data_IF_905082041838
#
_entry.id   IF_905082041838
#
_cell.length_a   1.000
_cell.length_b   1.000
_cell.length_c   1.000
_cell.angle_alpha   90.00
_cell.angle_beta   90.00
_cell.angle_gamma   90.00
#
_symmetry.space_group_name_H-M   'P 1'
#
loop_
_entity.id
_entity.type
_entity.pdbx_description
1 polymer ?
#
# COMPACT_ATOMS: atom_id res chain seq x y z
N UNK A 1 69.48 -9.24 -5.04
CA UNK A 1 68.68 -8.23 -5.75
C UNK A 1 67.43 -9.21 -6.29
N UNK A 2 67.19 -9.80 -6.14
CA UNK A 2 65.58 -10.36 -6.59
C UNK A 2 64.19 -10.22 -5.60
N UNK A 3 64.29 -9.99 -4.21
CA UNK A 3 63.68 -9.86 -3.19
C UNK A 3 62.77 -8.37 -3.26
N UNK A 4 63.32 -6.90 -3.81
CA UNK A 4 62.61 -5.47 -3.89
C UNK A 4 62.07 -5.41 -5.40
N UNK A 5 62.14 -6.40 -6.20
CA UNK A 5 61.29 -6.65 -7.48
C UNK A 5 59.94 -7.50 -7.22
N UNK A 6 59.36 -8.16 -5.95
CA UNK A 6 58.57 -8.82 -5.85
C UNK A 6 57.13 -8.13 -4.86
N UNK A 7 57.71 -6.97 -4.18
CA UNK A 7 57.69 -5.74 -3.57
C UNK A 7 56.84 -5.02 -4.45
N UNK A 8 57.10 -3.68 -5.04
CA UNK A 8 56.42 -2.79 -5.90
C UNK A 8 55.39 -3.70 -6.80
N UNK A 9 55.65 -5.05 -7.27
CA UNK A 9 54.52 -5.15 -8.12
C UNK A 9 53.31 -5.95 -7.03
N UNK A 10 53.19 -6.00 -5.51
CA UNK A 10 52.00 -6.93 -4.83
C UNK A 10 51.54 -5.46 -4.19
N UNK A 11 52.47 -4.56 -4.35
CA UNK A 11 51.77 -2.93 -3.92
C UNK A 11 51.18 -2.27 -4.93
N UNK A 12 51.39 -2.54 -6.24
CA UNK A 12 50.63 -2.19 -7.29
C UNK A 12 48.98 -2.73 -8.08
N UNK A 13 49.14 -3.76 -7.38
CA UNK A 13 48.10 -4.70 -7.60
C UNK A 13 46.54 -4.43 -6.25
N UNK A 14 47.58 -3.98 -5.20
CA UNK A 14 46.58 -3.59 -4.01
C UNK A 14 46.11 -2.29 -4.10
N UNK A 15 46.52 -1.33 -4.82
CA UNK A 15 46.32 0.41 -5.23
C UNK A 15 45.62 0.18 -6.52
N UNK A 16 45.34 -0.82 -7.35
CA UNK A 16 44.75 -0.71 -8.56
C UNK A 16 43.18 -1.65 -7.80
N UNK A 17 43.43 -2.64 -7.77
CA UNK A 17 42.15 -3.25 -6.23
C UNK A 17 41.36 -2.22 -5.54
N UNK A 18 41.77 -1.50 -4.97
CA UNK A 18 40.96 -0.32 -4.07
C UNK A 18 40.59 0.44 -4.88
N UNK A 19 41.29 1.22 -6.35
CA UNK A 19 40.59 1.97 -7.56
C UNK A 19 39.50 1.37 -8.12
N UNK A 20 39.28 0.25 -8.44
CA UNK A 20 38.22 -0.85 -8.95
C UNK A 20 36.87 -0.97 -7.85
N UNK A 21 37.24 -0.88 -6.28
CA UNK A 21 35.75 -1.51 -5.47
C UNK A 21 35.63 -0.14 -4.84
N UNK A 22 36.20 1.65 -5.48
CA UNK A 22 35.32 2.29 -4.80
C UNK A 22 34.40 3.39 -5.90
N UNK A 23 34.25 2.11 -7.28
CA UNK A 23 33.18 2.74 -8.15
C UNK A 23 31.97 1.80 -8.57
N UNK A 24 31.60 0.92 -7.28
CA UNK A 24 30.18 0.26 -7.42
C UNK A 24 29.29 0.37 -6.48
N UNK A 25 29.08 1.38 -5.67
CA UNK A 25 28.30 1.63 -4.38
C UNK A 25 27.70 3.30 -4.72
N UNK A 26 27.16 3.66 -5.49
CA UNK A 26 26.17 4.42 -6.38
C UNK A 26 25.34 3.72 -5.97
N UNK A 27 24.25 3.52 -5.19
CA UNK A 27 23.13 3.51 -4.84
C UNK A 27 22.88 4.65 -5.51
N UNK A 28 22.32 5.09 -6.44
CA UNK A 28 21.60 5.57 -6.90
C UNK A 28 20.24 5.75 -5.90
N UNK A 29 20.09 6.51 -5.00
CA UNK A 29 19.35 6.76 -4.26
C UNK A 29 18.45 8.22 -5.40
N UNK A 30 17.84 7.49 -6.08
CA UNK A 30 17.11 8.02 -6.75
C UNK A 30 16.29 8.79 -5.67
N UNK A 31 16.28 10.28 -5.85
CA UNK A 31 15.92 11.31 -5.36
C UNK A 31 14.52 11.20 -5.96
N UNK A 32 12.89 10.38 -5.63
CA UNK A 32 12.15 10.84 -6.14
C UNK A 32 11.50 11.91 -5.88
N UNK A 33 11.83 12.85 -7.11
CA UNK A 33 11.54 14.34 -6.85
C UNK A 33 10.09 14.29 -6.72
N UNK A 34 9.97 14.49 -5.58
CA UNK A 34 8.69 14.48 -4.58
C UNK A 34 7.65 15.47 -5.58
N UNK A 35 6.33 14.30 -6.08
CA UNK A 35 5.84 14.72 -7.22
C UNK A 35 4.88 16.32 -6.14
N UNK A 36 4.98 17.07 -7.10
CA UNK A 36 4.84 18.90 -5.94
C UNK A 36 3.22 18.65 -6.35
N UNK A 37 2.40 18.11 -5.31
CA UNK A 37 0.88 18.49 -5.06
C UNK A 37 0.11 19.40 -5.52
N UNK A 38 -0.51 19.87 -6.55
CA UNK A 38 -0.32 21.04 -6.95
C UNK A 38 -1.12 22.40 -6.52
N UNK A 39 -0.10 22.45 -5.20
CA UNK A 39 -0.91 23.51 -4.27
C UNK A 39 -1.00 24.87 -4.56
N UNK A 40 -2.35 25.18 -5.34
CA UNK A 40 -3.38 26.12 -5.36
C UNK A 40 -4.09 25.70 -6.38
N UNK A 41 -4.26 24.90 -6.96
CA UNK A 41 -5.25 24.48 -8.28
C UNK A 41 -6.37 24.22 -7.44
N UNK A 42 -7.70 24.61 -7.66
CA UNK A 42 -8.99 24.42 -6.98
C UNK A 42 -9.52 22.41 -7.76
N UNK A 43 -10.03 22.34 -6.57
CA UNK A 43 -10.15 20.43 -6.76
C UNK A 43 -11.64 20.61 -7.89
N UNK A 44 -11.58 20.26 -9.13
CA UNK A 44 -12.36 20.36 -10.06
C UNK A 44 -13.25 18.96 -9.67
N UNK A 45 -14.45 18.84 -9.17
CA UNK A 45 -14.90 17.84 -9.52
C UNK A 45 -15.31 17.40 -10.86
N UNK A 46 -15.42 15.91 -10.86
CA UNK A 46 -15.34 15.10 -11.93
C UNK A 46 -16.98 14.65 -11.73
N UNK A 47 -17.23 14.89 -13.03
CA UNK A 47 -19.40 14.24 -12.75
C UNK A 47 -19.47 12.91 -13.77
N UNK A 48 -19.32 12.10 -12.52
CA UNK A 48 -19.17 10.59 -13.19
C UNK A 48 -20.72 10.42 -13.46
N UNK A 49 -22.20 11.60 -13.43
CA UNK A 49 -23.58 10.71 -14.02
C UNK A 49 -23.42 11.01 -15.19
N UNK A 50 -22.59 12.55 -15.86
CA UNK A 50 -22.83 12.64 -17.46
C UNK A 50 -21.40 12.05 -18.24
N UNK A 51 -20.67 11.37 -17.29
CA UNK A 51 -19.07 11.01 -18.05
C UNK A 51 -19.38 10.14 -19.08
N UNK A 52 -19.01 10.26 -20.28
CA UNK A 52 -19.05 8.67 -21.13
C UNK A 52 -17.70 8.57 -21.06
N UNK A 53 -17.93 7.31 -20.63
CA UNK A 53 -16.52 6.32 -20.82
C UNK A 53 -15.84 5.55 -21.85
N UNK A 54 -14.43 5.74 -21.48
CA UNK A 54 -14.01 5.25 -23.12
C UNK A 54 -13.69 3.26 -22.70
N UNK A 55 -13.56 3.55 -21.31
CA UNK A 55 -13.70 1.81 -20.80
C UNK A 55 -13.78 1.50 -19.24
N UNK A 56 -14.20 0.32 -18.75
CA UNK A 56 -14.99 0.02 -18.17
C UNK A 56 -14.23 -1.08 -17.40
N UNK A 57 -14.07 -1.68 -16.08
CA UNK A 57 -14.00 -2.72 -15.08
C UNK A 57 -15.05 -3.25 -14.43
N UNK A 58 -14.65 -4.03 -13.99
CA UNK A 58 -16.07 -5.11 -13.68
C UNK A 58 -15.84 -6.56 -12.75
N UNK A 59 -16.09 -6.55 -11.64
CA UNK A 59 -15.72 -8.32 -11.31
C UNK A 59 -16.22 -9.45 -11.93
N UNK A 60 -17.38 -9.03 -13.07
CA UNK A 60 -17.66 -10.39 -13.50
C UNK A 60 -17.11 -10.15 -15.09
N UNK A 61 -15.85 -9.39 -14.96
CA UNK A 61 -15.01 -8.47 -16.97
C UNK A 61 -14.31 -9.74 -17.01
N UNK A 62 -13.81 -9.63 -17.90
CA UNK A 62 -12.82 -10.59 -18.51
C UNK A 62 -11.53 -9.46 -19.48
N UNK A 63 -10.57 -9.93 -19.47
CA UNK A 63 -9.16 -8.62 -19.86
C UNK A 63 -8.96 -9.19 -21.10
N UNK A 64 -9.52 -10.24 -21.73
CA UNK A 64 -9.36 -10.22 -23.39
C UNK A 64 -10.79 -9.99 -24.13
N UNK A 65 -11.61 -9.54 -23.04
CA UNK A 65 -12.56 -8.19 -23.93
C UNK A 65 -12.18 -6.74 -24.31
N UNK A 66 -12.94 -5.94 -24.70
CA UNK A 66 -12.58 -4.60 -25.48
C UNK A 66 -12.44 -4.08 -24.25
N UNK A 67 -13.76 -4.01 -23.17
CA UNK A 67 -13.87 -2.80 -22.08
C UNK A 67 -14.48 -2.19 -22.19
N UNK A 68 -14.85 -2.19 -23.38
CA UNK A 68 -15.75 -0.82 -23.94
C UNK A 68 -17.39 -0.53 -23.68
N UNK A 69 -17.79 -1.96 -23.28
CA UNK A 69 -19.05 -2.22 -22.58
C UNK A 69 -19.19 -2.30 -20.77
N UNK A 70 -20.06 -1.41 -20.28
CA UNK A 70 -20.55 -1.41 -18.85
C UNK A 70 -20.62 -2.83 -18.17
N UNK A 71 -21.20 -3.47 -19.39
CA UNK A 71 -21.82 -4.87 -19.05
C UNK A 71 -21.37 -5.89 -19.84
N UNK A 72 -21.10 -7.11 -19.46
CA UNK A 72 -20.75 -8.50 -20.69
C UNK A 72 -22.18 -8.35 -21.82
N UNK A 73 -21.69 -8.36 -22.96
CA UNK A 73 -22.86 -8.64 -23.97
C UNK A 73 -23.57 -10.07 -23.55
N UNK A 74 -25.10 -10.47 -24.04
CA UNK A 74 -25.84 -11.17 -23.75
C UNK A 74 -24.92 -12.67 -24.17
N UNK A 75 -24.03 -13.02 -25.63
CA UNK A 75 -22.85 -14.07 -25.88
C UNK A 75 -21.98 -13.91 -24.95
N UNK A 76 -21.66 -13.16 -24.07
CA UNK A 76 -20.16 -13.15 -22.99
C UNK A 76 -19.08 -13.15 -23.88
N UNK A 77 -19.25 -12.54 -25.08
CA UNK A 77 -17.92 -12.06 -26.46
C UNK A 77 -17.27 -10.65 -25.99
N UNK A 78 -18.03 -9.97 -25.33
CA UNK A 78 -17.23 -8.59 -25.10
C UNK A 78 -17.85 -8.05 -23.83
N UNK A 79 -17.38 -6.77 -23.30
CA UNK A 79 -17.52 -6.83 -22.13
C UNK A 79 -16.72 -5.50 -21.12
N UNK A 80 -16.80 -5.64 -20.02
CA UNK A 80 -15.50 -5.12 -19.11
C UNK A 80 -14.81 -5.34 -18.83
N UNK A 81 -13.35 -5.24 -18.31
CA UNK A 81 -12.28 -5.90 -18.49
C UNK A 81 -12.28 -6.29 -16.70
N UNK A 82 -11.41 -7.08 -16.35
CA UNK A 82 -11.39 -8.10 -15.44
C UNK A 82 -10.56 -6.87 -14.32
N UNK A 83 -9.57 -6.42 -14.96
CA UNK A 83 -8.39 -6.10 -14.07
C UNK A 83 -8.58 -4.19 -14.16
N UNK A 84 -7.75 -3.79 -13.33
CA UNK A 84 -7.23 -2.43 -13.51
C UNK A 84 -5.66 -2.53 -14.45
N UNK A 85 -4.73 -3.57 -14.03
CA UNK A 85 -3.80 -3.35 -15.03
C UNK A 85 -4.18 -3.56 -16.48
N UNK A 86 -5.43 -4.23 -16.64
CA UNK A 86 -5.89 -4.55 -18.08
C UNK A 86 -6.42 -2.97 -18.66
N UNK A 87 -6.88 -2.39 -17.95
CA UNK A 87 -7.61 -1.13 -17.59
C UNK A 87 -6.17 -0.13 -18.28
N UNK A 88 -5.10 -0.35 -17.44
CA UNK A 88 -4.15 0.71 -17.51
C UNK A 88 -3.62 0.46 -18.95
N UNK A 89 -3.47 -0.57 -19.33
CA UNK A 89 -2.56 -1.01 -20.51
C UNK A 89 -3.63 -0.54 -21.92
N UNK A 90 -4.91 -0.82 -21.61
CA UNK A 90 -6.04 0.19 -22.65
C UNK A 90 -5.84 0.96 -22.62
N UNK A 91 -5.93 2.22 -21.69
CA UNK A 91 -5.68 3.76 -21.24
C UNK A 91 -3.98 4.20 -22.30
N UNK A 92 -3.36 3.74 -22.04
CA UNK A 92 -1.93 3.79 -22.84
C UNK A 92 -1.92 3.63 -24.29
N UNK A 93 -2.08 2.13 -24.51
CA UNK A 93 -2.55 2.12 -25.91
C UNK A 93 -3.41 3.47 -26.53
N UNK A 94 -4.96 3.50 -26.38
CA UNK A 94 -5.71 4.68 -26.16
C UNK A 94 -5.41 5.85 -26.30
N UNK A 95 -4.52 6.44 -25.17
CA UNK A 95 -3.78 7.56 -25.55
C UNK A 95 -2.79 7.45 -26.51
N UNK A 96 -1.71 6.64 -26.71
CA UNK A 96 -1.02 6.81 -28.52
C UNK A 96 -1.76 7.20 -29.50
N UNK A 97 -2.82 6.78 -29.29
CA UNK A 97 -3.80 7.05 -30.64
C UNK A 97 -4.68 8.56 -30.92
N UNK A 98 -5.13 9.00 -29.96
CA UNK A 98 -5.87 9.90 -29.75
C UNK A 98 -5.03 11.61 -29.22
N UNK A 99 -4.06 11.22 -29.01
CA UNK A 99 -2.81 12.39 -28.69
C UNK A 99 -2.03 12.98 -29.68
N UNK A 100 -2.27 13.88 -30.84
CA UNK A 100 -1.22 14.10 -31.58
C UNK A 100 -1.08 15.75 -31.81
N UNK A 101 -0.13 16.20 -32.41
CA UNK A 101 1.20 16.06 -32.46
C UNK A 101 2.00 15.86 -31.15
N UNK A 102 2.27 14.51 -30.89
CA UNK A 102 3.65 14.02 -29.78
C UNK A 102 4.98 14.72 -30.21
N UNK A 103 5.44 16.06 -29.68
CA UNK A 103 6.48 16.58 -30.01
C UNK A 103 6.69 17.09 -28.45
N UNK A 104 7.98 17.19 -28.16
CA UNK A 104 8.43 18.33 -27.32
C UNK A 104 8.23 19.00 -27.11
N UNK A 105 8.15 20.33 -25.97
CA UNK A 105 7.34 21.24 -25.84
C UNK A 105 7.98 22.24 -26.47
N UNK A 106 8.08 22.99 -26.98
CA UNK A 106 8.38 24.70 -28.32
C UNK A 106 9.23 24.82 -27.19
N UNK A 107 10.48 25.03 -27.72
CA UNK A 107 11.17 26.04 -27.12
C UNK A 107 11.35 27.62 -27.31
N UNK A 108 11.46 28.48 -26.15
CA UNK A 108 10.63 30.03 -26.22
C UNK A 108 11.26 30.39 -27.25
N UNK A 109 12.10 30.87 -27.91
CA UNK A 109 12.89 31.47 -29.18
C UNK A 109 12.41 31.39 -30.41
N UNK A 110 11.38 30.62 -30.83
CA UNK A 110 10.75 30.66 -32.14
C UNK A 110 9.48 30.69 -32.44
N UNK A 111 9.03 32.23 -32.06
CA UNK A 111 7.56 33.19 -32.88
C UNK A 111 7.72 33.10 -34.03
N UNK A 112 5.84 32.62 -34.46
CA UNK A 112 5.35 33.86 -35.72
C UNK A 112 5.25 32.64 -36.84
N UNK A 113 4.15 32.27 -37.17
CA UNK A 113 3.25 31.96 -37.77
C UNK A 113 1.50 30.85 -37.38
N UNK A 114 1.08 31.29 -38.19
CA UNK A 114 -0.76 30.16 -38.04
C UNK A 114 -0.43 28.27 -37.81
N UNK A 115 -0.81 28.06 -37.08
CA UNK A 115 -0.24 26.73 -36.59
C UNK A 115 -1.63 25.91 -35.81
N UNK A 116 -1.64 24.58 -36.83
CA UNK A 116 -2.62 23.68 -35.88
C UNK A 116 -2.28 22.85 -34.73
N UNK A 117 -3.03 23.00 -33.61
CA UNK A 117 -3.18 22.68 -32.53
C UNK A 117 -3.38 21.17 -32.40
N UNK A 118 -2.28 20.62 -31.71
CA UNK A 118 -2.25 19.27 -30.73
C UNK A 118 -4.18 19.08 -30.82
N UNK A 119 -4.55 17.57 -30.97
CA UNK A 119 -5.99 16.94 -30.24
C UNK A 119 -5.33 16.16 -29.33
N UNK A 120 -6.52 16.21 -28.02
CA UNK A 120 -6.59 15.10 -27.16
C UNK A 120 -7.84 15.41 -26.60
N UNK A 121 -7.98 14.05 -25.67
CA UNK A 121 -9.16 13.98 -25.10
C UNK A 121 -9.11 13.53 -23.51
N UNK A 122 -10.26 13.60 -23.09
CA UNK A 122 -9.90 12.98 -21.42
C UNK A 122 -10.52 11.18 -22.08
N UNK A 123 -9.88 11.00 -21.27
CA UNK A 123 -10.01 9.59 -21.42
C UNK A 123 -10.42 8.94 -19.43
N UNK A 124 -11.50 8.07 -19.90
CA UNK A 124 -12.26 7.60 -18.49
C UNK A 124 -12.56 6.65 -18.10
N UNK A 125 -11.59 5.53 -17.15
CA UNK A 125 -12.06 4.40 -17.12
C UNK A 125 -13.34 4.41 -15.58
N UNK A 126 -14.33 3.53 -15.82
CA UNK A 126 -15.79 3.50 -15.14
C UNK A 126 -15.16 2.26 -14.28
N UNK A 127 -15.25 2.09 -13.29
CA UNK A 127 -15.19 0.80 -12.57
C UNK A 127 -16.16 0.89 -11.64
N UNK A 128 -17.05 -0.59 -11.80
CA UNK A 128 -18.00 -1.13 -11.26
C UNK A 128 -17.86 -1.14 -10.02
N UNK A 129 -18.81 -1.85 -9.22
CA UNK A 129 -18.70 -2.31 -8.02
C UNK A 129 -18.43 -4.01 -8.12
N UNK A 130 -17.83 -3.75 -6.81
CA UNK A 130 -16.94 -5.03 -6.16
C UNK A 130 -15.43 -4.83 -5.44
N UNK A 131 -14.98 -6.08 -5.16
CA UNK A 131 -13.51 -5.95 -4.47
C UNK A 131 -12.61 -6.24 -5.65
N UNK A 132 -11.55 -5.15 -5.67
CA UNK A 132 -10.57 -5.31 -6.84
C UNK A 132 -9.11 -5.69 -5.72
N UNK A 133 -9.21 -7.15 -5.76
CA UNK A 133 -7.59 -7.31 -4.97
C UNK A 133 -6.42 -7.18 -5.70
N UNK A 134 -5.27 -6.51 -4.96
CA UNK A 134 -4.01 -6.29 -6.31
C UNK A 134 -3.49 -7.11 -5.17
N UNK A 135 -2.78 -8.14 -6.01
CA UNK A 135 -1.41 -8.51 -6.02
C UNK A 135 -0.06 -8.16 -5.72
N UNK A 136 -0.05 -7.09 -6.02
CA UNK A 136 1.03 -5.61 -6.30
C UNK A 136 0.26 -4.69 -6.34
N UNK A 137 1.40 -3.38 -5.91
CA UNK A 137 0.89 -2.12 -6.18
C UNK A 137 0.92 -1.60 -7.75
N UNK A 138 -0.25 -0.91 -8.10
CA UNK A 138 -0.87 -0.10 -9.19
C UNK A 138 -0.05 0.84 -9.67
N UNK A 139 1.13 0.73 -10.48
CA UNK A 139 2.02 1.96 -10.21
C UNK A 139 1.74 2.82 -11.72
N UNK A 140 1.19 3.91 -11.57
CA UNK A 140 0.97 4.76 -12.51
C UNK A 140 2.20 5.56 -13.20
N UNK A 141 2.71 5.37 -14.46
CA UNK A 141 3.83 5.92 -14.71
C UNK A 141 3.60 7.20 -15.75
N UNK A 142 4.34 8.51 -16.65
CA UNK A 142 3.97 9.29 -17.22
C UNK A 142 2.62 8.75 -18.22
N UNK A 143 3.15 7.57 -18.93
CA UNK A 143 2.03 7.03 -20.09
C UNK A 143 0.75 6.68 -19.34
N UNK A 144 0.80 6.94 -18.34
CA UNK A 144 -0.53 6.70 -17.13
C UNK A 144 -1.80 7.97 -16.84
N UNK A 145 -1.14 9.58 -17.34
CA UNK A 145 -1.34 10.50 -16.98
C UNK A 145 -2.15 10.48 -18.25
N UNK A 146 -2.68 11.90 -18.14
CA UNK A 146 -2.67 12.89 -19.42
C UNK A 146 -2.07 13.65 -19.91
N UNK A 147 -2.39 14.47 -20.53
CA UNK A 147 -1.68 15.15 -21.30
C UNK A 147 -2.13 16.56 -21.18
N UNK A 148 -0.84 18.01 -21.49
CA UNK A 148 -0.78 19.12 -21.51
C UNK A 148 -1.00 19.22 -22.99
N UNK A 149 -1.94 19.70 -24.26
CA UNK A 149 -1.90 19.32 -25.75
C UNK A 149 -1.59 21.32 -25.81
N UNK A 150 -0.37 21.35 -26.49
CA UNK A 150 -0.03 22.44 -26.26
C UNK A 150 -0.37 22.69 -28.45
N UNK A 151 -0.20 23.99 -28.44
CA UNK A 151 0.11 24.13 -30.14
C UNK A 151 1.68 24.52 -30.68
N UNK A 152 1.53 23.70 -31.74
CA UNK A 152 3.07 23.20 -32.25
C UNK A 152 4.30 24.24 -32.59
N UNK A 153 3.68 25.17 -32.36
CA UNK A 153 4.89 26.82 -32.63
C UNK A 153 4.47 27.51 -31.38
N UNK A 154 6.09 28.67 -30.87
CA UNK A 154 5.34 29.62 -29.80
C UNK A 154 4.52 30.50 -30.44
N UNK A 155 3.26 31.06 -29.69
CA UNK A 155 2.26 32.15 -29.42
C UNK A 155 3.26 33.29 -29.36
N UNK A 156 3.02 34.58 -29.92
CA UNK A 156 3.89 35.82 -29.90
C UNK A 156 3.06 36.42 -28.43
N UNK A 157 4.25 37.11 -28.37
CA UNK A 157 4.31 38.08 -26.81
C UNK A 157 2.37 38.28 -26.23
N UNK A 158 1.68 38.28 -27.10
CA UNK A 158 0.67 38.98 -26.86
C UNK A 158 -0.81 37.65 -27.33
N UNK A 159 -0.53 36.27 -27.51
CA UNK A 159 -1.68 35.41 -28.18
C UNK A 159 -1.27 34.78 -26.33
N UNK A 160 -2.48 34.84 -25.70
CA UNK A 160 -2.40 33.73 -24.45
C UNK A 160 -3.01 31.90 -25.00
N UNK A 161 -1.63 31.35 -24.60
CA UNK A 161 -1.07 30.24 -25.01
C UNK A 161 -2.94 29.38 -24.16
N UNK A 162 -3.60 28.95 -25.31
CA UNK A 162 -4.63 28.33 -24.86
C UNK A 162 -3.96 26.96 -24.58
N UNK A 163 -3.33 26.29 -23.19
CA UNK A 163 -3.07 25.27 -22.99
C UNK A 163 -4.12 24.28 -22.80
N UNK A 164 -4.99 23.31 -23.32
CA UNK A 164 -5.28 21.96 -22.65
C UNK A 164 -5.28 21.33 -21.89
N UNK A 165 -5.89 21.03 -20.92
CA UNK A 165 -5.29 20.28 -20.16
C UNK A 165 -6.14 19.11 -20.18
N UNK A 166 -6.23 17.80 -20.77
CA UNK A 166 -6.84 16.41 -20.66
C UNK A 166 -6.24 15.64 -19.66
N UNK A 167 -7.46 14.74 -19.04
CA UNK A 167 -7.28 14.54 -18.15
C UNK A 167 -7.61 12.67 -18.25
N UNK A 168 -6.31 11.91 -17.56
CA UNK A 168 -7.03 10.45 -17.32
C UNK A 168 -7.63 10.09 -15.90
N UNK A 169 -8.78 9.54 -15.98
CA UNK A 169 -9.75 9.23 -14.94
C UNK A 169 -9.97 8.25 -15.03
N UNK A 170 -9.43 7.45 -13.57
CA UNK A 170 -10.08 6.46 -12.52
C UNK A 170 -11.27 7.01 -11.77
N UNK A 171 -12.48 6.56 -12.09
CA UNK A 171 -13.12 6.81 -11.44
C UNK A 171 -14.36 5.80 -11.01
N UNK A 172 -15.31 5.74 -10.02
CA UNK A 172 -16.33 4.82 -9.45
C UNK A 172 -17.53 5.11 -10.44
N UNK A 173 -18.23 3.94 -11.14
CA UNK A 173 -19.59 4.10 -11.70
C UNK A 173 -20.68 4.61 -11.18
N UNK A 174 -21.31 5.32 -11.66
CA UNK A 174 -22.46 6.35 -11.04
C UNK A 174 -23.13 5.41 -9.79
N UNK A 175 -22.94 6.05 -8.84
CA UNK A 175 -23.80 5.54 -7.56
C UNK A 175 -23.32 4.40 -7.18
N UNK A 176 -21.80 3.57 -7.40
CA UNK A 176 -21.39 2.48 -7.11
C UNK A 176 -20.06 3.05 -6.19
N UNK A 177 -19.71 1.71 -5.48
CA UNK A 177 -18.51 2.13 -4.10
C UNK A 177 -17.31 0.74 -4.89
N UNK A 178 -16.56 1.04 -5.84
CA UNK A 178 -15.73 -0.19 -6.22
C UNK A 178 -14.65 -0.05 -4.51
N UNK A 179 -14.00 -1.24 -4.17
CA UNK A 179 -13.47 -1.31 -3.38
C UNK A 179 -11.94 -2.04 -3.92
N UNK A 180 -11.02 -1.03 -4.02
CA UNK A 180 -9.22 -1.28 -4.36
C UNK A 180 -8.49 -2.29 -2.93
N UNK A 181 -8.75 -3.11 -2.62
CA UNK A 181 -8.11 -3.67 -1.35
C UNK A 181 -6.71 -4.69 -1.80
N UNK A 182 -5.54 -5.00 -1.01
CA UNK A 182 -4.70 -6.00 -0.66
C UNK A 182 -5.00 -7.53 -0.95
N UNK A 183 -4.27 -8.29 -1.33
CA UNK A 183 -3.92 -9.72 -0.59
C UNK A 183 -4.91 -10.73 -1.07
N UNK A 184 -5.18 -11.72 -1.24
CA UNK A 184 -6.39 -12.83 -1.28
C UNK A 184 -7.03 -12.57 -0.36
N UNK A 185 -8.57 -13.03 -0.78
CA UNK A 185 -9.54 -13.49 0.15
C UNK A 185 -8.94 -14.46 0.98
N UNK A 186 -9.29 -14.75 2.29
CA UNK A 186 -8.94 -15.51 2.93
C UNK A 186 -10.26 -16.50 3.39
N UNK A 187 -10.14 -17.62 3.01
CA UNK A 187 -11.67 -18.68 3.00
C UNK A 187 -11.49 -19.68 3.57
N UNK A 188 -12.43 -20.72 3.04
CA UNK A 188 -12.57 -22.23 4.01
C UNK A 188 -12.08 -22.46 5.56
N UNK A 189 -13.23 -21.77 6.17
CA UNK A 189 -13.34 -21.45 7.76
C UNK A 189 -13.87 -22.22 8.38
N UNK A 190 -13.47 -22.83 9.19
CA UNK A 190 -13.99 -24.01 10.17
C UNK A 190 -14.20 -24.01 11.33
N UNK A 191 -15.43 -24.14 12.13
CA UNK A 191 -15.75 -23.70 13.14
C UNK A 191 -15.45 -24.64 14.24
N UNK A 192 -14.69 -24.48 15.38
CA UNK A 192 -14.55 -24.78 16.27
C UNK A 192 -15.07 -24.51 17.82
N UNK A 193 -16.30 -24.25 18.56
CA UNK A 193 -16.97 -23.40 19.40
C UNK A 193 -17.20 -21.91 18.85
N UNK A 194 -16.71 -20.63 19.30
CA UNK A 194 -16.61 -19.76 18.88
C UNK A 194 -15.43 -19.56 18.24
N UNK A 195 -14.50 -20.04 18.06
CA UNK A 195 -13.49 -20.07 17.42
C UNK A 195 -13.71 -20.55 15.79
N UNK A 196 -13.32 -19.58 15.07
CA UNK A 196 -12.98 -20.59 13.40
C UNK A 196 -11.66 -20.46 12.82
N UNK A 197 -10.88 -21.41 12.32
CA UNK A 197 -10.01 -21.44 11.87
C UNK A 197 -9.71 -22.00 10.29
N UNK A 198 -8.41 -21.58 9.80
CA UNK A 198 -8.24 -21.91 8.32
C UNK A 198 -6.75 -21.89 8.11
N UNK A 199 -6.27 -22.24 6.93
CA UNK A 199 -4.67 -22.83 7.00
C UNK A 199 -4.73 -21.57 5.79
N UNK A 200 -3.58 -20.87 6.14
CA UNK A 200 -3.01 -19.59 4.98
C UNK A 200 -1.83 -19.87 4.85
N UNK A 201 -1.44 -20.11 3.91
CA UNK A 201 -0.28 -20.97 2.57
C UNK A 201 0.92 -19.67 1.96
N UNK A 202 1.99 -19.17 2.43
CA UNK A 202 2.29 -17.96 1.58
C UNK A 202 1.91 -16.54 1.93
N UNK A 203 1.45 -16.52 3.47
CA UNK A 203 1.32 -15.18 4.00
C UNK A 203 1.92 -14.72 4.69
N UNK A 204 2.18 -13.25 4.74
CA UNK A 204 2.81 -12.50 5.99
C UNK A 204 1.16 -12.37 6.56
N UNK A 205 0.76 -12.63 7.58
CA UNK A 205 -0.50 -12.08 8.41
C UNK A 205 -0.14 -11.29 9.52
N UNK A 206 -0.18 -9.77 9.03
CA UNK A 206 -0.38 -8.51 9.98
C UNK A 206 -1.58 -7.88 10.31
N UNK A 207 -2.45 -8.51 9.48
CA UNK A 207 -3.73 -7.60 9.95
C UNK A 207 -5.13 -8.40 9.24
N UNK A 208 -5.99 -8.49 10.12
CA UNK A 208 -7.04 -8.92 9.09
C UNK A 208 -8.10 -8.17 9.24
N UNK A 209 -8.72 -7.60 8.09
CA UNK A 209 -9.99 -7.04 7.72
C UNK A 209 -11.31 -8.15 7.33
N UNK A 210 -11.90 -7.77 7.84
CA UNK A 210 -13.50 -8.46 7.84
C UNK A 210 -14.55 -7.44 7.30
N UNK A 211 -15.05 -7.43 5.76
CA UNK A 211 -15.61 -6.18 5.11
C UNK A 211 -15.72 -5.41 5.44
N UNK A 212 -14.07 -4.74 5.29
CA UNK A 212 -13.42 -3.53 5.26
C UNK A 212 -13.08 -3.15 6.73
N UNK A 213 -13.78 -4.07 7.83
CA UNK A 213 -12.86 -3.15 9.04
C UNK A 213 -12.03 -3.97 9.84
N UNK A 214 -10.79 -3.13 10.33
CA UNK A 214 -9.48 -3.98 10.80
C UNK A 214 -10.53 -4.37 12.18
N UNK A 215 -9.94 -5.89 12.25
CA UNK A 215 -10.01 -6.54 13.54
C UNK A 215 -9.14 -6.29 14.34
N UNK A 216 -8.97 -6.72 15.92
CA UNK A 216 -7.99 -6.69 16.61
C UNK A 216 -7.13 -7.69 17.19
N UNK A 217 -6.11 -7.72 16.88
CA UNK A 217 -4.93 -8.83 17.56
C UNK A 217 -5.38 -9.68 18.74
N UNK A 218 -5.43 -10.04 18.87
CA UNK A 218 -5.53 -11.36 20.15
C UNK A 218 -5.08 -10.05 21.53
N UNK A 219 -5.48 -9.65 22.35
CA UNK A 219 -4.78 -8.64 23.22
C UNK A 219 -5.33 -8.75 24.82
N UNK A 220 -4.40 -8.47 25.58
CA UNK A 220 -4.64 -7.83 27.08
C UNK A 220 -4.28 -6.74 27.76
N UNK A 221 -5.40 -5.92 27.99
CA UNK A 221 -6.76 -5.65 28.10
C UNK A 221 -7.09 -5.91 26.85
N UNK A 222 -8.57 -6.65 26.69
CA UNK A 222 -9.26 -6.70 25.35
C UNK A 222 -9.42 -4.88 24.73
N UNK A 223 -9.46 -4.28 25.80
CA UNK A 223 -9.58 -2.39 25.34
C UNK A 223 -8.96 -1.95 26.48
N UNK A 224 -8.44 -1.03 26.28
CA UNK A 224 -7.87 0.31 27.04
C UNK A 224 -5.97 -0.27 27.13
N UNK A 225 -5.56 0.17 28.17
CA UNK A 225 -3.90 -0.44 28.63
C UNK A 225 -4.16 -0.72 30.38
N UNK A 226 -3.14 -1.44 30.61
CA UNK A 226 -2.38 -2.03 32.00
C UNK A 226 -1.38 -0.45 32.04
N UNK A 227 -1.51 -0.18 33.84
CA UNK A 227 -0.58 0.84 33.78
C UNK A 227 0.48 -0.14 35.01
N UNK A 228 1.88 0.09 34.89
CA UNK A 228 2.71 -0.92 35.74
C UNK A 228 2.16 0.02 37.65
N UNK A 229 2.15 -0.97 38.05
CA UNK A 229 2.73 0.23 39.54
C UNK A 229 3.87 0.75 39.96
N UNK A 230 4.63 0.83 39.05
CA UNK A 230 6.43 1.49 39.13
C UNK A 230 7.14 1.43 38.11
N UNK A 231 8.03 2.65 38.23
CA UNK A 231 8.69 2.71 37.27
C UNK A 231 9.98 1.74 36.97
N UNK A 232 10.30 0.97 36.15
CA UNK A 232 11.45 0.07 36.16
C UNK A 232 12.61 0.38 36.73
N UNK A 233 13.33 -0.70 37.26
CA UNK A 233 13.92 -0.44 38.36
C UNK A 233 15.98 -0.59 36.71
N UNK A 234 15.38 -1.42 35.96
CA UNK A 234 16.07 -1.77 34.82
C UNK A 234 15.27 -1.26 33.18
N UNK A 235 16.37 -1.12 31.94
CA UNK A 235 16.05 -0.88 30.78
C UNK A 235 15.15 -2.27 30.60
N UNK A 236 15.85 -3.42 30.81
CA UNK A 236 15.33 -4.97 30.86
C UNK A 236 13.97 -5.51 31.10
N UNK A 237 13.02 -4.79 32.03
CA UNK A 237 12.25 -5.46 33.28
C UNK A 237 11.40 -4.63 32.67
N UNK A 238 9.80 -4.92 32.95
CA UNK A 238 8.31 -3.90 33.28
C UNK A 238 7.96 -4.74 34.59
N UNK A 239 7.74 -4.05 35.57
CA UNK A 239 6.95 -4.85 36.75
C UNK A 239 5.53 -4.61 36.01
N UNK A 240 4.99 -5.22 36.83
CA UNK A 240 3.15 -5.48 36.12
C UNK A 240 2.17 -5.72 37.88
N UNK A 241 0.94 -5.70 37.53
CA UNK A 241 -0.26 -5.88 38.56
C UNK A 241 -0.39 -6.98 38.51
N UNK A 242 -0.37 -8.07 39.63
CA UNK A 242 -1.02 -9.57 39.95
C UNK A 242 -2.24 -10.02 38.62
N UNK A 243 -2.08 -10.58 37.88
CA UNK A 243 -3.07 -10.88 36.86
C UNK A 243 -2.80 -9.85 35.62
N UNK A 244 -2.43 -8.78 35.61
CA UNK A 244 -2.51 -7.96 33.77
C UNK A 244 -1.69 -8.91 33.32
N UNK A 245 -0.34 -9.69 33.33
CA UNK A 245 0.52 -10.51 32.43
C UNK A 245 0.61 -12.16 33.15
N UNK A 246 0.32 -12.82 32.27
CA UNK A 246 0.96 -14.45 33.10
C UNK A 246 1.83 -15.24 32.01
N UNK A 247 2.49 -16.13 32.38
CA UNK A 247 3.37 -16.79 31.33
C UNK A 247 2.62 -17.68 30.59
N UNK A 248 2.23 -16.96 29.44
CA UNK A 248 1.15 -17.59 28.47
C UNK A 248 1.71 -18.94 27.81
N UNK A 249 1.54 -20.14 26.84
CA UNK A 249 2.73 -20.38 26.62
C UNK A 249 2.28 -20.57 25.21
N UNK A 250 3.69 -20.57 24.58
CA UNK A 250 4.11 -20.27 23.29
C UNK A 250 4.10 -18.72 22.79
N UNK A 251 4.69 -17.97 24.04
CA UNK A 251 4.29 -16.50 24.04
C UNK A 251 5.89 -15.73 22.99
N UNK A 252 6.60 -16.99 21.65
CA UNK A 252 7.31 -16.58 21.59
C UNK A 252 7.36 -15.29 20.55
N UNK A 253 6.17 -15.46 19.48
CA UNK A 253 5.86 -14.14 18.98
C UNK A 253 5.14 -13.10 19.42
N UNK A 254 4.95 -13.16 20.75
CA UNK A 254 4.32 -11.79 21.72
C UNK A 254 4.93 -10.45 21.33
N UNK A 255 3.58 -9.97 21.46
CA UNK A 255 4.21 -8.12 21.09
C UNK A 255 3.66 -7.28 22.66
N UNK A 256 4.67 -6.24 22.76
CA UNK A 256 4.61 -5.70 24.32
C UNK A 256 4.51 -4.53 24.01
N UNK A 257 3.08 -3.58 23.05
CA UNK A 257 3.15 -2.24 22.89
C UNK A 257 2.96 -1.13 24.17
N UNK A 258 3.57 -0.46 24.29
CA UNK A 258 3.71 0.62 25.29
C UNK A 258 3.66 2.23 24.95
N UNK A 259 3.14 2.88 25.16
CA UNK A 259 2.97 4.33 25.21
C UNK A 259 4.16 5.23 26.32
N UNK A 260 5.39 5.30 25.16
CA UNK A 260 6.23 6.15 25.88
C UNK A 260 6.27 7.63 25.73
N UNK A 261 5.42 8.36 26.58
CA UNK A 261 5.47 10.25 26.05
C UNK A 261 5.11 10.11 24.41
N UNK A 262 5.81 10.93 23.79
CA UNK A 262 5.72 11.41 22.48
C UNK A 262 5.99 9.79 21.53
N UNK A 263 5.95 8.89 21.77
CA UNK A 263 6.29 7.82 20.59
C UNK A 263 5.46 6.01 21.24
N UNK A 264 5.05 5.56 21.09
CA UNK A 264 4.98 3.79 21.33
C UNK A 264 6.57 3.13 20.90
N UNK A 265 6.68 2.37 22.05
CA UNK A 265 7.72 0.78 21.69
C UNK A 265 6.73 -0.06 21.46
N UNK A 266 7.64 -0.69 20.62
CA UNK A 266 7.16 -2.29 20.25
C UNK A 266 8.67 -3.19 20.92
N UNK A 267 7.97 -3.69 21.79
CA UNK A 267 8.63 -5.10 22.25
C UNK A 267 7.95 -6.30 22.26
N UNK A 268 8.64 -7.60 22.65
CA UNK A 268 8.55 -8.19 23.45
C UNK A 268 8.69 -9.07 24.56
N UNK A 269 8.07 -9.79 25.47
CA UNK A 269 8.38 -10.42 26.84
C UNK A 269 9.32 -11.85 26.12
N UNK A 270 10.75 -12.30 27.01
CA UNK A 270 11.47 -13.10 26.58
C UNK A 270 10.80 -14.29 27.95
N UNK A 271 10.26 -13.57 29.21
CA UNK A 271 10.26 -14.10 29.98
C UNK A 271 9.54 -13.46 31.43
N UNK A 272 8.31 -14.19 31.94
CA UNK A 272 7.28 -13.60 32.87
C UNK A 272 7.68 -14.09 33.92
N UNK A 273 7.96 -13.46 35.28
CA UNK A 273 8.03 -13.86 36.30
C UNK A 273 6.83 -13.36 37.60
N UNK A 274 6.06 -14.12 37.69
CA UNK A 274 4.57 -14.51 37.92
C UNK A 274 4.81 -13.85 39.77
N UNK A 275 5.53 -14.69 39.84
CA UNK A 275 5.89 -14.28 41.55
C UNK A 275 6.40 -13.26 41.75
N UNK A 276 7.07 -12.72 41.30
CA UNK A 276 8.00 -11.45 41.21
C UNK A 276 7.09 -10.38 40.98
N UNK A 277 6.24 -10.35 39.73
CA UNK A 277 5.72 -9.25 39.26
C UNK A 277 6.27 -8.64 38.23
N UNK A 278 7.29 -9.44 37.72
CA UNK A 278 8.04 -8.65 37.09
C UNK A 278 8.37 -9.44 35.07
N UNK A 279 8.32 -8.86 34.29
CA UNK A 279 8.22 -9.14 32.76
C UNK A 279 9.60 -8.44 32.35
N UNK A 280 10.31 -9.66 31.92
CA UNK A 280 12.00 -9.51 30.94
C UNK A 280 11.48 -9.36 29.62
N UNK A 281 12.12 -8.30 29.27
CA UNK A 281 11.85 -7.85 27.81
C UNK A 281 12.99 -8.58 26.79
N UNK A 282 12.92 -9.08 25.65
CA UNK A 282 13.92 -9.43 24.66
C UNK A 282 14.82 -8.54 24.50
N UNK A 283 14.28 -7.05 23.77
CA UNK A 283 15.10 -6.31 23.78
C UNK A 283 15.36 -4.94 25.28
N UNK A 284 16.52 -4.45 25.53
CA UNK A 284 15.94 -3.42 26.24
C UNK A 284 15.41 -2.02 25.38
N UNK A 285 14.74 -1.41 26.74
CA UNK A 285 13.71 -0.43 26.13
C UNK A 285 14.14 1.12 27.23
N UNK A 286 14.48 1.59 26.82
CA UNK A 286 15.01 3.09 27.62
C UNK A 286 14.22 3.76 27.93
N UNK A 287 12.73 3.59 27.11
CA UNK A 287 11.27 4.55 27.66
C UNK A 287 11.04 4.08 28.92
N UNK A 288 11.00 3.06 29.39
CA UNK A 288 10.51 2.10 30.68
C UNK A 288 10.72 2.86 31.99
N UNK A 289 12.47 3.40 32.31
CA UNK A 289 12.91 3.48 33.33
C UNK A 289 12.65 5.39 33.73
N UNK A 290 12.10 5.72 32.77
CA UNK A 290 11.97 7.32 32.63
C UNK A 290 10.32 7.42 32.90
N UNK A 291 9.61 6.93 32.22
CA UNK A 291 7.72 6.85 32.85
C UNK A 291 7.56 5.47 32.81
N UNK A 292 6.38 5.37 33.52
CA UNK A 292 6.08 3.85 33.57
C UNK A 292 4.96 4.04 32.35
N UNK A 293 5.19 2.87 31.45
CA UNK A 293 4.15 2.87 30.43
C UNK A 293 2.96 2.61 30.50
N UNK A 294 1.93 2.98 29.54
CA UNK A 294 0.13 2.66 29.37
C UNK A 294 1.00 1.43 28.48
N UNK A 295 0.82 0.01 28.72
CA UNK A 295 0.77 -0.84 27.58
C UNK A 295 0.23 -2.01 27.26
N UNK A 296 -0.20 -2.69 26.93
CA UNK A 296 -0.81 -4.10 26.49
C UNK A 296 -0.13 -5.25 25.75
N UNK A 297 -0.73 -6.26 26.03
CA UNK A 297 0.12 -7.67 25.45
C UNK A 297 -0.06 -8.08 24.63
N UNK A 298 -0.28 -8.36 23.54
CA UNK A 298 -1.23 -8.93 22.05
C UNK A 298 -0.22 -9.89 21.24
N UNK A 299 -0.86 -10.75 20.77
CA UNK A 299 -0.63 -11.82 19.62
C UNK A 299 0.01 -13.32 20.64
N UNK A 300 -0.73 -13.77 21.46
CA UNK A 300 -0.49 -14.65 22.27
C UNK A 300 -2.26 -15.41 21.83
N UNK A 301 -1.94 -17.17 21.62
CA UNK A 301 -3.04 -17.72 21.49
C UNK A 301 -4.29 -17.90 22.48
N UNK A 302 -3.80 -17.60 24.07
CA UNK A 302 -4.38 -18.05 25.35
C UNK A 302 -5.05 -16.86 25.38
N UNK A 303 -4.67 -15.46 24.51
CA UNK A 303 -5.36 -14.00 25.00
C UNK A 303 -6.85 -14.01 23.57
N UNK A 304 -7.12 -15.03 22.95
CA UNK A 304 -8.01 -14.98 21.75
C UNK A 304 -9.41 -15.33 22.65
N UNK A 305 -9.94 -14.39 23.24
CA UNK A 305 -10.98 -14.62 23.88
C UNK A 305 -12.59 -14.00 23.94
N UNK A 306 -12.61 -12.74 22.73
CA UNK A 306 -13.66 -12.39 22.62
C UNK A 306 -13.75 -11.84 20.65
N UNK A 307 -15.25 -11.34 20.46
CA UNK A 307 -15.48 -10.99 19.16
C UNK A 307 -14.74 -10.22 19.03
N UNK A 308 -14.34 -10.38 17.39
CA UNK A 308 -13.44 -9.27 16.34
C UNK A 308 -12.28 -9.53 16.76
N UNK A 309 -11.68 -10.39 17.78
CA UNK A 309 -10.31 -11.22 17.68
C UNK A 309 -9.59 -11.91 16.81
N UNK A 310 -8.47 -11.90 16.40
CA UNK A 310 -7.54 -12.94 15.48
C UNK A 310 -6.56 -13.08 16.43
N UNK A 311 -5.79 -14.70 15.88
CA UNK A 311 -4.54 -15.09 16.09
C UNK A 311 -3.87 -15.75 15.17
N UNK A 312 -2.90 -15.44 14.68
CA UNK A 312 -1.83 -16.66 13.55
C UNK A 312 -0.76 -17.27 14.39
N UNK A 313 -0.86 -18.46 13.87
CA UNK A 313 -0.07 -19.70 14.31
C UNK A 313 0.62 -19.45 13.31
N UNK A 314 1.92 -18.57 13.10
CA UNK A 314 2.96 -19.29 12.24
C UNK A 314 3.69 -20.27 12.08
N UNK A 315 3.80 -21.06 13.02
CA UNK A 315 4.54 -22.38 13.44
C UNK A 315 3.37 -23.05 12.27
N UNK A 316 2.46 -23.33 12.70
CA UNK A 316 1.24 -23.90 12.10
C UNK A 316 0.53 -23.31 10.74
N UNK A 317 0.94 -22.53 10.34
CA UNK A 317 0.40 -21.52 9.47
C UNK A 317 -1.08 -21.61 9.36
N UNK A 318 -1.90 -21.11 10.75
CA UNK A 318 -3.42 -21.40 10.93
C UNK A 318 -3.23 -19.63 11.67
N UNK A 319 -4.42 -19.78 10.76
CA UNK A 319 -5.57 -18.47 11.19
C UNK A 319 -6.80 -18.57 11.90
N UNK A 320 -6.76 -17.97 13.47
CA UNK A 320 -7.81 -18.45 14.35
C UNK A 320 -8.79 -16.67 14.34
N UNK A 321 -10.28 -17.00 14.62
CA UNK A 321 -10.68 -15.86 14.40
C UNK A 321 -11.89 -15.82 15.44
N UNK A 322 -12.36 -15.14 16.18
CA UNK A 322 -13.97 -15.30 16.62
C UNK A 322 -14.56 -13.68 16.01
N UNK A 323 -15.75 -14.21 15.31
CA UNK A 323 -16.25 -13.41 14.52
C UNK A 323 -17.33 -12.01 15.40
N UNK A 324 -17.20 -10.81 14.85
CA UNK A 324 -17.76 -9.82 16.16
C UNK A 324 -19.44 -10.46 15.65
N UNK A 325 -19.77 -10.83 15.18
CA UNK A 325 -21.51 -11.61 14.90
C UNK A 325 -21.36 -12.63 15.21
N UNK A 326 -21.77 -13.03 16.61
CA UNK A 326 -21.57 -14.49 17.20
C UNK A 326 -22.32 -15.44 16.68
N UNK A 327 -23.55 -15.37 15.28
CA UNK A 327 -24.27 -16.21 14.79
C UNK A 327 -23.24 -16.03 13.46
N UNK A 328 -22.25 -15.10 12.71
CA UNK A 328 -22.08 -14.87 11.82
C UNK A 328 -20.91 -16.45 11.03
N UNK A 329 -21.09 -16.37 9.82
CA UNK A 329 -20.11 -17.27 9.17
C UNK A 329 -18.99 -16.45 8.54
N UNK A 330 -17.76 -16.55 8.88
CA UNK A 330 -16.87 -15.89 8.29
C UNK A 330 -16.69 -16.41 6.19
N UNK A 331 -16.95 -17.16 5.77
CA UNK A 331 -17.12 -17.81 5.07
C UNK A 331 -18.32 -17.15 3.56
N UNK A 332 -18.80 -15.75 4.66
CA UNK A 332 -19.72 -15.23 3.79
C UNK A 332 -18.98 -13.86 3.91
N UNK A 333 -18.06 -13.61 4.54
CA UNK A 333 -17.76 -12.35 4.49
C UNK A 333 -16.50 -12.44 3.76
N UNK A 334 -16.10 -11.43 3.42
CA UNK A 334 -14.52 -10.50 2.73
C UNK A 334 -13.84 -10.44 3.41
N UNK A 335 -13.00 -11.59 3.58
CA UNK A 335 -11.90 -11.43 4.46
C UNK A 335 -10.20 -11.50 4.06
N UNK A 336 -9.38 -10.77 4.31
CA UNK A 336 -8.14 -10.35 3.83
C UNK A 336 -7.51 -9.92 5.12
N UNK A 337 -5.95 -10.10 4.40
CA UNK A 337 -4.94 -9.86 5.03
C UNK A 337 -3.36 -8.92 4.18
N UNK A 338 -3.48 -7.64 4.67
CA UNK A 338 -2.01 -7.10 3.84
C UNK A 338 -1.21 -7.48 3.37
N UNK A 339 -0.90 -7.06 2.33
CA UNK A 339 0.15 -7.97 1.82
C UNK A 339 1.20 -6.81 1.41
N UNK A 340 0.76 -5.80 1.00
CA UNK A 340 1.42 -4.89 0.43
C UNK A 340 1.25 -3.25 1.23
N UNK A 341 2.47 -2.89 1.44
CA UNK A 341 2.91 -1.71 2.19
C UNK A 341 2.14 0.13 1.12
N UNK A 342 1.88 -0.55 -0.09
CA UNK A 342 1.36 0.70 -0.72
C UNK A 342 -0.03 -0.16 -2.01
N UNK A 343 -0.80 0.56 -2.26
CA UNK A 343 -1.58 -0.39 -3.27
C UNK A 343 -1.62 0.70 -4.54
N UNK A 344 -1.04 2.33 -4.45
CA UNK A 344 -1.18 3.02 -5.45
C UNK A 344 0.47 3.41 -5.32
N UNK A 345 1.10 3.55 -6.08
CA UNK A 345 2.37 4.44 -6.34
C UNK A 345 2.32 5.09 -7.90
N UNK A 346 2.48 6.41 -7.88
CA UNK A 346 2.44 7.28 -8.88
C UNK A 346 3.74 7.80 -8.72
N UNK A 347 4.62 7.22 -10.03
CA UNK A 347 5.85 7.25 -10.22
C UNK A 347 6.37 7.99 -11.58
N UNK A 348 6.48 9.11 -11.65
CA UNK A 348 7.19 10.47 -12.81
C UNK A 348 8.70 10.52 -12.14
N UNK A 349 9.64 11.15 -13.32
CA UNK A 349 10.91 11.32 -13.36
C UNK A 349 11.15 12.86 -13.88
N UNK A 350 12.43 12.91 -13.12
CA UNK A 350 12.49 14.94 -13.01
C UNK A 350 12.15 14.84 -14.97
N UNK A 351 11.67 16.26 -15.32
CA UNK A 351 11.18 15.77 -17.09
C UNK A 351 10.33 15.08 -17.44
N UNK A 352 10.11 14.37 -17.12
CA UNK A 352 8.64 13.63 -17.26
C UNK A 352 7.79 13.08 -16.18
N UNK A 353 7.32 14.21 -15.52
CA UNK A 353 6.22 13.74 -14.29
C UNK A 353 4.63 12.60 -14.95
N UNK A 354 4.24 12.01 -14.46
CA UNK A 354 2.92 11.93 -14.44
C UNK A 354 2.06 13.04 -14.07
N UNK A 355 1.50 13.50 -14.77
CA UNK A 355 0.31 14.62 -15.15
C UNK A 355 -1.22 13.90 -15.28
N UNK A 356 -1.95 15.28 -14.78
CA UNK A 356 -3.54 14.81 -15.26
C UNK A 356 -4.10 13.48 -14.65
N UNK A 357 -3.34 12.76 -14.11
CA UNK A 357 -4.23 11.55 -13.32
C UNK A 357 -5.10 11.74 -12.46
N UNK A 358 -6.47 11.13 -12.52
CA UNK A 358 -7.40 11.24 -11.44
C UNK A 358 -8.10 9.97 -10.95
N UNK A 359 -8.21 10.13 -9.61
CA UNK A 359 -8.70 9.00 -8.67
C UNK A 359 -10.00 9.47 -8.56
N UNK A 360 -11.25 9.24 -8.48
CA UNK A 360 -12.62 9.70 -7.96
C UNK A 360 -13.68 8.83 -7.31
N UNK A 361 -13.76 8.96 -6.48
CA UNK A 361 -14.81 8.07 -5.72
C UNK A 361 -14.71 6.61 -5.52
N UNK A 362 -13.45 6.35 -5.41
CA UNK A 362 -12.85 4.92 -4.78
C UNK A 362 -12.72 4.76 -3.64
N UNK A 363 -12.60 3.39 -3.02
CA UNK A 363 -12.43 2.79 -1.38
C UNK A 363 -10.93 2.58 -1.98
N UNK A 364 -9.84 2.37 -0.94
CA UNK A 364 -8.89 1.68 -0.83
C UNK A 364 -8.53 1.15 0.84
N UNK A 365 -8.02 0.37 1.06
CA UNK A 365 -8.47 -0.69 2.22
C UNK A 365 -6.98 -1.27 2.32
N UNK A 366 -6.79 -1.95 3.31
CA UNK A 366 -5.76 -3.15 3.94
C UNK A 366 -4.19 -2.37 3.55
N UNK A 367 -3.75 -0.97 3.78
CA UNK A 367 -2.25 -0.82 3.52
C UNK A 367 -2.06 -0.21 4.90
#
# INVERSE_FOLDING_TARGET
MNNLLQSKKKKNVIVQLFFFISMLLFISISSYGQGKLLRGEKWQKFDTKNAAADFYVATNGNDSWSGKLAEPNTNKTDGPFASLERAQKAVRKLKTEVYKPKKDPVETRWIGSPHKLGKGKDIVVLIRDGYYSLEKPLVFYPEDGGERVETNLPTGAFEYHKLRDHYVTYAAYPGEKPIISTGKQISNWKQNGTIWTTKVIDHKVEMLLVDGKLQTLARTPNTGYFTPPSVSKTTGELPFKKGDVKNWENMEDNRVIMLLRWHSGNNSFAKVDEKNEIAYFKKSEKGVVIVPPRYYVENVKALLDVSGEWFFDKKNNELSYIPEDKNGDPNNSKIFSSQLDQLISIQGVKGKPVRNLRLYGLTFEGT
#
